data_IF_069704220163
#
_entry.id   IF_069704220163
#
_cell.length_a   1.000
_cell.length_b   1.000
_cell.length_c   1.000
_cell.angle_alpha   90.00
_cell.angle_beta   90.00
_cell.angle_gamma   90.00
#
_symmetry.space_group_name_H-M   'P 1'
#
loop_
_entity.id
_entity.type
_entity.pdbx_description
1 polymer ?
#
# COMPACT_ATOMS: atom_id res chain seq x y z
N UNK A 1 2.26 -4.00 -9.92
CA UNK A 1 3.33 -3.92 -10.58
C UNK A 1 3.31 -3.58 -11.99
N UNK A 2 4.76 -2.49 -12.27
CA UNK A 2 4.03 -1.67 -13.18
C UNK A 2 5.13 -3.11 -14.27
N UNK A 3 4.92 -2.53 -16.01
CA UNK A 3 5.95 -2.74 -16.92
C UNK A 3 5.28 -4.00 -17.69
N UNK A 4 3.87 -4.23 -17.99
CA UNK A 4 3.57 -5.55 -18.11
C UNK A 4 3.20 -6.70 -17.04
N UNK A 5 2.58 -7.14 -17.33
CA UNK A 5 2.00 -8.56 -16.66
C UNK A 5 3.20 -9.06 -16.18
N UNK A 6 4.14 -9.54 -17.14
CA UNK A 6 5.33 -10.66 -16.20
C UNK A 6 6.33 -9.63 -15.34
N UNK A 7 6.36 -8.27 -15.81
CA UNK A 7 7.62 -7.49 -15.71
C UNK A 7 7.04 -6.96 -14.18
N UNK A 8 5.72 -6.47 -14.01
CA UNK A 8 4.97 -5.95 -13.01
C UNK A 8 5.40 -7.23 -11.67
N UNK A 9 4.28 -8.33 -12.42
CA UNK A 9 4.47 -9.21 -11.26
C UNK A 9 5.91 -9.53 -10.53
N UNK A 10 7.24 -10.17 -10.78
CA UNK A 10 8.40 -10.09 -11.00
C UNK A 10 8.84 -8.73 -10.06
N UNK A 11 8.65 -7.97 -10.65
CA UNK A 11 8.72 -6.32 -9.30
C UNK A 11 8.42 -6.14 -8.09
N UNK A 12 7.28 -6.72 -8.09
CA UNK A 12 5.95 -6.22 -6.92
C UNK A 12 6.84 -8.06 -5.49
N UNK A 13 7.08 -8.94 -6.51
CA UNK A 13 7.83 -10.38 -6.30
C UNK A 13 9.10 -9.69 -4.99
N UNK A 14 9.80 -9.68 -5.90
CA UNK A 14 11.63 -9.10 -5.72
C UNK A 14 11.30 -8.20 -4.51
N UNK A 15 10.38 -6.83 -4.75
CA UNK A 15 10.41 -6.01 -3.63
C UNK A 15 10.21 -6.48 -2.38
N UNK A 16 9.40 -7.16 -2.07
CA UNK A 16 8.65 -8.29 -0.93
C UNK A 16 10.04 -8.69 -0.41
N UNK A 17 10.79 -9.66 -1.36
CA UNK A 17 11.71 -10.32 -0.83
C UNK A 17 12.85 -9.63 -0.42
N UNK A 18 13.03 -8.52 -0.83
CA UNK A 18 14.29 -7.87 -0.67
C UNK A 18 13.86 -7.08 0.68
N UNK A 19 12.41 -6.46 1.05
CA UNK A 19 12.19 -5.85 2.13
C UNK A 19 11.99 -7.19 3.58
N UNK A 20 11.88 -8.02 3.20
CA UNK A 20 12.30 -9.29 4.36
C UNK A 20 13.28 -9.23 4.55
N UNK A 21 14.08 -9.22 3.71
CA UNK A 21 15.82 -9.95 3.93
C UNK A 21 16.79 -8.43 4.32
N UNK A 22 16.18 -7.40 4.66
CA UNK A 22 16.68 -6.20 4.75
C UNK A 22 16.36 -6.16 6.74
N UNK A 23 15.20 -6.39 6.31
CA UNK A 23 14.54 -5.83 8.10
C UNK A 23 14.79 -6.82 8.70
N UNK A 24 14.51 -8.56 8.21
CA UNK A 24 15.56 -9.59 9.25
C UNK A 24 16.17 -9.43 9.95
N UNK A 25 17.53 -8.09 8.54
CA UNK A 25 19.19 -8.30 9.24
C UNK A 25 19.31 -6.70 10.18
N UNK A 26 18.09 -5.80 10.50
CA UNK A 26 17.99 -4.50 11.31
C UNK A 26 17.64 -4.92 12.76
N UNK A 27 17.58 -6.27 13.20
CA UNK A 27 17.30 -6.08 14.48
C UNK A 27 17.87 -4.76 15.35
N UNK A 28 17.17 -4.31 16.28
CA UNK A 28 17.06 -3.23 17.37
C UNK A 28 18.17 -1.71 16.53
N UNK A 29 17.58 -1.61 15.63
CA UNK A 29 17.99 -0.09 14.61
C UNK A 29 17.06 0.75 14.89
N UNK A 30 16.91 1.86 14.33
CA UNK A 30 15.71 2.68 14.27
C UNK A 30 14.80 2.08 13.14
N UNK A 31 13.56 2.14 13.73
CA UNK A 31 12.44 1.78 12.51
C UNK A 31 12.55 2.74 11.26
N UNK A 32 12.28 3.77 11.32
CA UNK A 32 12.30 4.85 10.24
C UNK A 32 13.78 4.37 9.40
N UNK A 33 14.83 4.38 9.50
CA UNK A 33 15.96 4.38 8.95
C UNK A 33 15.95 2.78 8.54
N UNK A 34 15.23 1.86 9.38
CA UNK A 34 15.38 0.59 9.17
C UNK A 34 13.87 -0.05 7.70
N UNK A 35 12.63 0.97 7.79
CA UNK A 35 11.84 0.79 6.37
C UNK A 35 12.38 1.63 5.68
N UNK A 36 12.93 2.55 5.50
CA UNK A 36 13.00 3.61 4.66
C UNK A 36 14.80 3.05 3.70
N UNK A 37 15.38 2.38 4.59
CA UNK A 37 16.49 2.14 3.68
C UNK A 37 16.13 0.60 3.19
N UNK A 38 15.01 -0.15 3.78
CA UNK A 38 14.98 -1.53 2.97
C UNK A 38 14.16 -0.82 1.41
N UNK A 39 13.55 0.37 1.35
CA UNK A 39 12.66 0.20 0.46
C UNK A 39 13.56 0.78 -0.42
N UNK A 40 14.28 1.71 0.01
CA UNK A 40 15.46 2.18 -0.64
C UNK A 40 16.48 1.23 -1.71
N UNK A 41 17.10 0.10 -0.65
CA UNK A 41 17.44 -1.19 -0.75
C UNK A 41 17.01 -1.95 -2.43
N UNK A 42 15.38 -1.61 -2.19
CA UNK A 42 14.42 -2.63 -2.97
C UNK A 42 14.89 -1.80 -4.34
N UNK A 43 14.29 -0.42 -4.71
CA UNK A 43 14.55 0.32 -5.22
C UNK A 43 16.30 0.18 -6.26
N UNK A 44 16.92 0.12 -5.60
CA UNK A 44 18.77 0.04 -6.26
C UNK A 44 18.57 -1.24 -6.96
N UNK A 45 18.17 -2.54 -6.15
CA UNK A 45 17.70 -4.05 -7.10
C UNK A 45 16.95 -3.98 -8.03
N UNK A 46 15.36 -3.71 -7.82
CA UNK A 46 14.65 -3.44 -9.36
C UNK A 46 15.39 -2.84 -9.70
N UNK A 47 16.33 -1.36 -10.28
CA UNK A 47 16.61 -0.96 -11.45
C UNK A 47 17.99 -1.79 -11.83
N UNK A 48 18.34 -2.56 -10.61
CA UNK A 48 19.74 -3.39 -11.59
C UNK A 48 19.30 -4.30 -12.57
N UNK A 49 17.82 -5.57 -12.07
CA UNK A 49 17.46 -6.87 -12.24
C UNK A 49 16.77 -5.85 -13.92
N UNK A 50 16.08 -4.68 -14.18
CA UNK A 50 15.56 -3.87 -14.98
C UNK A 50 16.78 -3.85 -16.28
N UNK A 51 18.26 -3.65 -15.64
CA UNK A 51 18.94 -3.18 -16.62
C UNK A 51 19.84 -4.61 -17.03
N UNK A 52 19.52 -5.83 -16.74
CA UNK A 52 19.77 -7.19 -16.89
C UNK A 52 19.44 -8.01 -17.75
N UNK A 53 17.89 -7.50 -18.04
CA UNK A 53 17.37 -8.88 -18.43
C UNK A 53 16.20 -7.16 -19.38
N UNK A 54 16.45 -7.21 -20.39
CA UNK A 54 15.37 -6.76 -21.60
C UNK A 54 13.78 -6.78 -21.01
N UNK A 55 13.37 -8.05 -20.90
CA UNK A 55 12.03 -8.22 -20.79
C UNK A 55 11.31 -7.36 -19.15
N UNK A 56 12.57 -7.24 -18.59
CA UNK A 56 11.96 -6.05 -17.23
C UNK A 56 12.28 -4.71 -17.17
N UNK A 57 12.82 -4.38 -18.48
CA UNK A 57 12.92 -3.20 -18.60
C UNK A 57 11.53 -2.38 -18.56
N UNK A 58 11.85 -1.79 -17.65
CA UNK A 58 10.53 -0.06 -16.91
C UNK A 58 10.08 -1.25 -15.98
N UNK A 59 10.53 -2.16 -15.50
CA UNK A 59 9.63 -2.44 -14.24
C UNK A 59 9.83 -2.11 -13.15
N UNK A 60 8.65 -1.77 -12.15
CA UNK A 60 8.58 -0.51 -11.08
C UNK A 60 7.56 -1.43 -10.18
N UNK A 61 7.12 -0.94 -9.06
CA UNK A 61 5.76 -1.53 -8.14
C UNK A 61 5.54 -0.28 -7.31
N UNK A 62 4.79 0.05 -6.75
CA UNK A 62 4.55 0.73 -5.73
C UNK A 62 4.43 -0.27 -4.56
N UNK A 63 4.72 0.08 -2.93
CA UNK A 63 5.20 -0.19 -1.57
C UNK A 63 4.08 0.21 -0.14
N UNK A 64 3.41 0.39 0.18
CA UNK A 64 3.13 0.22 1.53
C UNK A 64 3.73 -0.96 2.53
N UNK A 65 4.75 -1.07 3.51
CA UNK A 65 4.55 -1.33 4.87
C UNK A 65 4.61 -0.81 5.87
N UNK A 66 4.46 -1.68 6.56
CA UNK A 66 4.29 -1.19 8.29
C UNK A 66 4.68 -2.39 9.31
N UNK A 67 4.84 -1.79 9.64
CA UNK A 67 5.18 -2.49 11.61
C UNK A 67 4.58 -1.87 12.73
N UNK A 68 4.52 -3.01 13.88
CA UNK A 68 3.42 -2.34 15.15
C UNK A 68 4.04 -2.87 16.31
N UNK A 69 5.21 -2.16 16.89
CA UNK A 69 5.86 -2.47 17.96
C UNK A 69 5.38 -2.12 18.88
N UNK A 70 4.83 -2.54 19.97
CA UNK A 70 3.94 -2.24 21.39
C UNK A 70 2.93 -0.82 21.01
N UNK A 71 1.77 -0.98 20.11
CA UNK A 71 0.81 0.03 19.77
C UNK A 71 1.30 1.07 18.83
N UNK A 72 2.37 1.16 18.43
CA UNK A 72 3.12 2.19 17.49
C UNK A 72 3.05 1.46 16.11
N UNK A 73 2.03 1.95 15.53
CA UNK A 73 2.15 1.73 13.90
C UNK A 73 3.24 2.89 13.21
N UNK A 74 4.18 2.16 12.50
CA UNK A 74 5.44 2.61 11.62
C UNK A 74 5.25 2.37 9.81
N UNK A 75 4.84 3.49 9.36
CA UNK A 75 4.32 3.17 8.02
C UNK A 75 5.09 3.78 6.92
N UNK A 76 5.61 3.06 5.71
CA UNK A 76 5.93 3.72 4.47
C UNK A 76 5.61 3.81 3.85
N UNK A 77 5.02 4.50 2.37
CA UNK A 77 4.94 4.55 1.29
C UNK A 77 5.66 4.91 0.11
N UNK A 78 5.93 4.22 -1.43
CA UNK A 78 5.99 5.04 -2.38
C UNK A 78 4.54 4.20 -3.19
N UNK A 79 4.17 5.55 -4.12
CA UNK A 79 3.15 5.14 -4.63
C UNK A 79 1.45 5.27 -4.86
N UNK A 80 1.03 5.00 -5.26
CA UNK A 80 -0.58 4.98 -4.61
C UNK A 80 -1.36 4.07 -4.47
N UNK A 81 -0.91 3.17 -3.67
CA UNK A 81 -1.29 1.80 -2.60
C UNK A 81 -1.30 2.39 -1.59
N UNK A 82 -2.66 2.12 -0.96
CA UNK A 82 -2.72 3.07 0.25
C UNK A 82 -3.12 1.97 1.40
N UNK A 83 -2.72 3.01 3.04
CA UNK A 83 -3.06 2.72 4.17
C UNK A 83 -4.25 3.42 5.10
N UNK A 84 -5.23 2.35 5.43
CA UNK A 84 -6.49 3.21 6.07
C UNK A 84 -6.30 2.47 7.44
N UNK A 85 -6.99 3.35 8.53
CA UNK A 85 -7.32 3.23 9.84
C UNK A 85 -8.59 3.23 9.57
N UNK A 86 -9.43 2.22 10.13
CA UNK A 86 -10.69 1.91 9.79
C UNK A 86 -11.10 1.53 12.02
N UNK A 87 -11.69 2.35 12.22
CA UNK A 87 -12.69 1.82 13.88
C UNK A 87 -14.19 2.74 13.54
N UNK A 88 -14.13 4.11 14.35
CA UNK A 88 -15.32 4.74 14.50
C UNK A 88 -15.87 5.47 12.80
N UNK A 89 -14.88 5.63 12.04
CA UNK A 89 -15.09 6.21 10.27
C UNK A 89 -13.80 5.45 9.80
N UNK A 90 -13.91 5.74 8.49
CA UNK A 90 -12.18 5.38 7.67
C UNK A 90 -11.66 6.80 7.62
N UNK A 91 -9.89 6.44 7.71
CA UNK A 91 -9.42 7.75 7.72
C UNK A 91 -8.46 6.75 6.59
N UNK A 92 -8.06 7.57 5.26
CA UNK A 92 -6.49 7.11 4.51
C UNK A 92 -5.57 8.24 5.42
N UNK A 93 -4.68 7.18 5.61
CA UNK A 93 -3.23 7.70 6.56
C UNK A 93 -2.24 7.51 5.61
N UNK A 94 -2.21 7.09 4.29
CA UNK A 94 -1.08 7.62 3.13
C UNK A 94 -1.24 8.64 2.34
N UNK A 95 -0.48 8.98 1.76
CA UNK A 95 -0.81 10.24 0.15
C UNK A 95 -0.49 9.77 -1.01
N UNK A 96 -1.28 9.51 -1.52
CA UNK A 96 -0.91 8.98 -2.75
C UNK A 96 0.20 9.85 -3.68
N UNK A 97 0.97 9.04 -4.41
CA UNK A 97 1.63 9.40 -5.19
C UNK A 97 1.52 9.66 -6.51
N UNK A 98 0.29 10.58 -6.56
CA UNK A 98 -0.32 10.86 -8.14
C UNK A 98 -0.85 11.54 -8.77
N UNK A 99 -0.30 11.91 -10.13
CA UNK A 99 -1.03 13.37 -10.68
C UNK A 99 -1.48 14.58 -10.20
N UNK A 100 -3.05 13.55 -9.97
CA UNK A 100 -3.94 13.93 -9.66
C UNK A 100 -4.13 14.87 -7.67
N UNK A 101 -3.69 13.83 -6.94
CA UNK A 101 -3.45 14.65 -5.90
C UNK A 101 -2.22 15.74 -5.75
N UNK A 102 -1.40 15.25 -6.76
CA UNK A 102 -0.44 16.87 -6.84
C UNK A 102 -1.22 18.24 -7.35
N UNK A 103 -2.35 18.04 -8.45
CA UNK A 103 -3.35 18.96 -8.68
C UNK A 103 -4.24 19.54 -7.88
N UNK A 104 -4.38 18.69 -6.81
CA UNK A 104 -5.32 18.81 -5.29
C UNK A 104 -4.72 19.78 -5.00
N UNK A 105 -3.37 19.30 -4.28
CA UNK A 105 -2.58 20.03 -3.42
C UNK A 105 -2.02 21.06 -4.06
N UNK A 106 -1.88 21.30 -5.20
CA UNK A 106 -1.20 22.65 -5.87
C UNK A 106 -2.66 23.81 -6.05
N UNK A 107 -4.18 23.13 -5.52
CA UNK A 107 -5.07 24.00 -6.12
C UNK A 107 -5.42 24.21 -7.18
N UNK A 108 -5.51 22.93 -7.98
CA UNK A 108 -5.69 23.25 -9.76
C UNK A 108 -7.16 22.34 -9.71
N UNK A 109 -7.67 21.10 -8.88
CA UNK A 109 -8.39 20.53 -8.94
C UNK A 109 -9.17 20.39 -7.55
N UNK A 110 -10.40 20.23 -7.31
CA UNK A 110 -10.86 19.78 -6.14
C UNK A 110 -10.87 18.27 -6.21
N UNK A 111 -10.69 17.61 -4.54
CA UNK A 111 -10.43 16.40 -4.38
C UNK A 111 -11.68 15.07 -4.88
N UNK A 112 -12.48 16.04 -4.81
CA UNK A 112 -13.64 15.50 -5.51
C UNK A 112 -13.71 15.21 -7.47
N UNK A 113 -13.01 16.00 -7.98
CA UNK A 113 -12.65 15.84 -9.37
C UNK A 113 -11.65 15.03 -9.43
N UNK A 114 -10.62 14.80 -8.45
CA UNK A 114 -9.59 14.14 -8.58
C UNK A 114 -10.37 12.66 -8.71
N UNK A 115 -11.17 11.89 -8.05
CA UNK A 115 -11.85 10.68 -8.26
C UNK A 115 -12.14 10.30 -9.32
N UNK A 116 -12.72 11.58 -10.73
CA UNK A 116 -13.46 10.66 -11.66
C UNK A 116 -11.83 11.37 -12.59
N UNK A 117 -11.09 11.99 -12.37
CA UNK A 117 -10.21 12.21 -13.28
C UNK A 117 -9.36 11.59 -14.48
N UNK A 118 -9.09 12.06 -15.62
CA UNK A 118 -8.92 11.14 -16.93
C UNK A 118 -7.36 10.50 -16.34
N UNK A 119 -6.47 10.93 -15.72
CA UNK A 119 -5.39 10.93 -14.95
C UNK A 119 -5.11 10.50 -13.63
N UNK A 120 -5.91 10.17 -12.99
CA UNK A 120 -6.18 9.63 -11.79
C UNK A 120 -4.83 8.61 -11.64
N UNK A 121 -4.84 7.63 -12.72
CA UNK A 121 -4.01 6.62 -12.57
C UNK A 121 -2.59 6.86 -13.00
N UNK A 122 -1.87 7.74 -13.22
CA UNK A 122 -0.89 8.67 -13.70
C UNK A 122 -0.13 8.76 -11.97
N UNK A 123 0.88 7.63 -11.51
CA UNK A 123 1.44 7.68 -10.30
C UNK A 123 2.68 8.38 -10.88
N UNK A 124 3.37 9.13 -9.75
CA UNK A 124 4.32 10.12 -9.77
C UNK A 124 5.66 9.76 -9.16
N UNK A 125 5.61 8.49 -8.17
CA UNK A 125 6.82 7.70 -7.55
C UNK A 125 6.05 6.26 -7.71
N UNK A 126 7.56 5.78 -8.08
CA UNK A 126 7.41 4.01 -7.77
C UNK A 126 8.75 3.74 -7.58
N UNK A 127 8.89 2.12 -6.94
CA UNK A 127 9.94 1.21 -6.84
C UNK A 127 10.94 1.44 -8.27
N UNK A 128 11.75 1.09 -8.56
CA UNK A 128 11.97 0.82 -9.71
C UNK A 128 12.27 2.19 -10.63
N UNK A 129 11.53 3.55 -10.69
CA UNK A 129 11.17 4.30 -11.91
C UNK A 129 12.55 5.12 -11.81
N UNK A 130 13.12 5.61 -10.74
CA UNK A 130 14.43 6.66 -10.72
C UNK A 130 15.15 6.17 -9.96
N UNK A 131 16.73 6.38 -9.53
CA UNK A 131 17.80 6.01 -9.22
C UNK A 131 17.56 6.68 -7.78
N UNK A 132 17.25 7.54 -7.12
CA UNK A 132 16.53 7.87 -5.56
C UNK A 132 15.05 8.27 -5.84
N UNK A 133 15.06 7.29 -4.91
CA UNK A 133 13.09 7.37 -4.44
C UNK A 133 13.04 8.17 -2.97
N UNK A 134 12.01 8.76 -3.53
CA UNK A 134 11.43 9.53 -1.96
C UNK A 134 10.64 8.47 -1.74
N UNK A 135 10.72 7.90 -0.05
CA UNK A 135 9.89 7.75 0.70
C UNK A 135 9.29 8.26 1.97
N UNK A 136 7.93 8.41 1.90
CA UNK A 136 7.26 8.86 2.95
C UNK A 136 7.18 8.05 3.73
N UNK A 137 7.63 8.72 5.48
CA UNK A 137 7.25 7.94 6.53
C UNK A 137 6.49 8.48 7.12
N UNK A 138 5.85 7.30 8.05
CA UNK A 138 4.86 8.37 9.23
C UNK A 138 4.65 7.13 10.21
N UNK A 139 4.09 7.77 11.34
CA UNK A 139 4.15 7.28 12.60
C UNK A 139 2.56 7.42 13.21
N UNK A 140 1.62 6.43 13.84
CA UNK A 140 0.66 6.62 14.36
C UNK A 140 -0.24 5.67 15.48
N UNK A 141 -0.53 6.41 16.81
CA UNK A 141 -0.47 5.47 17.47
C UNK A 141 -2.04 4.82 17.42
N UNK A 142 -1.87 3.22 17.81
CA UNK A 142 -3.27 2.76 17.78
C UNK A 142 -3.67 2.42 18.99
N UNK A 143 -5.20 2.17 18.75
CA UNK A 143 -6.04 1.95 19.77
C UNK A 143 -6.92 0.83 19.27
N UNK A 144 -7.50 0.36 20.61
CA UNK A 144 -8.28 -1.34 21.05
C UNK A 144 -9.35 -0.87 19.72
N UNK A 145 -10.10 -1.29 19.17
CA UNK A 145 -10.67 -1.28 18.19
C UNK A 145 -10.11 -0.87 16.99
N UNK A 146 -9.03 -0.72 16.48
CA UNK A 146 -8.82 -0.04 15.38
C UNK A 146 -8.15 -1.15 14.40
N UNK A 147 -8.66 -1.59 12.92
CA UNK A 147 -8.17 -1.73 12.17
C UNK A 147 -7.60 -1.71 11.00
N UNK A 148 -6.37 -2.10 10.05
CA UNK A 148 -5.80 -1.62 9.20
C UNK A 148 -5.77 -2.05 8.61
N UNK A 149 -6.37 -1.61 7.16
CA UNK A 149 -6.21 -1.70 5.83
C UNK A 149 -5.42 -1.22 4.62
N UNK A 150 -4.49 -2.08 4.31
CA UNK A 150 -3.60 -1.98 3.23
C UNK A 150 -3.90 -2.30 2.08
N UNK A 151 -3.91 -1.47 0.49
CA UNK A 151 -4.12 -1.69 -0.51
C UNK A 151 -4.08 -1.25 -1.22
N UNK A 152 -4.47 -2.17 -2.89
CA UNK A 152 -3.47 -1.42 -4.03
C UNK A 152 -4.71 -0.74 -4.53
N UNK A 153 -4.65 -0.31 -5.50
CA UNK A 153 -5.64 0.63 -6.52
C UNK A 153 -6.46 -0.15 -7.07
N UNK A 154 -6.53 -1.70 -7.58
CA UNK A 154 -7.63 -2.40 -7.63
C UNK A 154 -8.24 -2.53 -6.99
N UNK A 155 -8.60 -2.35 -5.45
CA UNK A 155 -9.15 -2.19 -4.47
C UNK A 155 -10.09 -0.71 -4.34
N UNK A 156 -9.20 0.57 -4.32
CA UNK A 156 -9.40 1.76 -4.08
C UNK A 156 -9.83 2.23 -4.96
N UNK A 157 -9.84 2.20 -6.33
CA UNK A 157 -10.43 2.59 -7.62
C UNK A 157 -11.93 2.18 -7.82
N UNK A 158 -12.25 1.02 -7.22
CA UNK A 158 -13.26 0.44 -7.27
C UNK A 158 -14.07 0.47 -6.34
N UNK A 159 -13.70 0.57 -4.91
CA UNK A 159 -14.87 0.72 -3.69
C UNK A 159 -14.32 1.67 -3.33
N UNK A 160 -15.51 2.67 -2.92
CA UNK A 160 -15.31 3.76 -2.22
C UNK A 160 -15.44 3.66 -0.60
N UNK A 161 -14.62 4.93 -0.26
CA UNK A 161 -13.85 4.57 1.01
C UNK A 161 -15.51 4.42 2.33
N UNK A 162 -16.27 4.95 1.82
CA UNK A 162 -18.09 4.42 2.80
C UNK A 162 -18.12 3.26 2.53
N UNK A 163 -18.32 2.86 1.45
CA UNK A 163 -17.98 1.49 1.36
C UNK A 163 -17.21 0.21 2.13
N UNK A 164 -16.00 0.65 1.78
CA UNK A 164 -14.69 -0.24 2.40
C UNK A 164 -15.24 -0.33 3.84
N UNK A 165 -15.39 1.00 4.23
CA UNK A 165 -15.58 1.05 6.01
C UNK A 165 -17.01 -0.13 6.30
N UNK A 166 -18.02 0.03 5.92
CA UNK A 166 -18.99 -0.52 6.11
C UNK A 166 -18.83 -2.59 5.70
N UNK A 167 -17.89 -2.52 4.83
CA UNK A 167 -17.41 -4.07 4.75
C UNK A 167 -16.82 -4.69 6.13
N UNK A 168 -16.12 -3.64 6.39
CA UNK A 168 -14.93 -4.23 7.28
C UNK A 168 -15.15 -4.35 8.74
N UNK A 169 -16.78 -3.00 9.03
CA UNK A 169 -17.54 -2.93 10.44
C UNK A 169 -18.56 -4.11 10.75
N UNK A 170 -18.83 -4.64 8.91
CA UNK A 170 -20.19 -5.80 9.14
C UNK A 170 -20.18 -7.04 9.76
N UNK A 171 -19.50 -6.92 11.24
CA UNK A 171 -19.36 -7.88 11.66
C UNK A 171 -18.79 -9.13 11.54
N UNK A 172 -18.68 -9.26 10.00
CA UNK A 172 -17.67 -10.74 9.78
C UNK A 172 -16.38 -10.72 10.43
N UNK A 173 -15.30 -11.83 10.37
CA UNK A 173 -14.49 -12.00 10.87
C UNK A 173 -13.61 -11.53 9.72
N UNK A 174 -12.25 -11.23 10.18
CA UNK A 174 -11.43 -10.33 9.61
C UNK A 174 -10.49 -11.29 7.82
N UNK A 175 -10.99 -12.84 7.92
CA UNK A 175 -10.85 -12.89 6.31
C UNK A 175 -11.84 -12.94 5.92
N UNK A 176 -13.44 -12.91 6.06
CA UNK A 176 -14.66 -12.67 5.31
C UNK A 176 -14.48 -11.58 4.85
N UNK A 177 -14.32 -10.16 6.08
CA UNK A 177 -13.97 -8.83 5.58
C UNK A 177 -13.13 -8.43 4.27
N UNK A 178 -12.11 -9.55 4.13
CA UNK A 178 -10.81 -9.30 3.67
C UNK A 178 -12.02 -9.94 2.34
N UNK A 179 -12.19 -10.90 1.86
CA UNK A 179 -12.73 -11.41 1.05
C UNK A 179 -13.99 -10.56 0.26
N UNK A 180 -14.62 -10.15 1.14
CA UNK A 180 -16.27 -9.53 0.29
C UNK A 180 -15.32 -7.82 -0.13
N UNK A 181 -14.12 -7.54 0.26
CA UNK A 181 -13.56 -6.40 -0.21
C UNK A 181 -13.20 -6.76 -1.35
N UNK A 182 -12.76 -8.12 -1.86
CA UNK A 182 -12.30 -8.35 -2.83
C UNK A 182 -13.08 -8.65 -4.33
N UNK A 183 -14.41 -9.45 -3.43
CA UNK A 183 -15.70 -9.65 -4.48
C UNK A 183 -16.48 -7.92 -4.60
N UNK A 184 -16.19 -7.32 -3.96
CA UNK A 184 -17.10 -5.54 -4.31
C UNK A 184 -16.23 -5.03 -5.26
N UNK A 185 -14.76 -5.12 -4.78
CA UNK A 185 -14.23 -4.90 -6.40
C UNK A 185 -14.39 -5.28 -7.55
N UNK A 186 -14.62 -6.55 -7.55
CA UNK A 186 -14.33 -7.66 -8.62
C UNK A 186 -15.72 -7.45 -9.28
N UNK A 187 -17.18 -7.23 -8.54
CA UNK A 187 -18.64 -6.17 -8.83
C UNK A 187 -18.21 -5.07 -9.64
N UNK A 188 -17.76 -4.56 -8.92
CA UNK A 188 -17.43 -2.81 -9.53
C UNK A 188 -16.52 -2.51 -10.79
N UNK A 189 -15.85 -3.58 -11.46
CA UNK A 189 -15.71 -3.81 -12.46
C UNK A 189 -13.89 -4.67 -12.34
N UNK A 190 -13.38 -4.61 -11.65
CA UNK A 190 -12.10 -5.71 -11.51
C UNK A 190 -11.21 -5.40 -12.33
N UNK A 191 -11.13 -4.38 -12.72
CA UNK A 191 -10.01 -3.95 -13.65
C UNK A 191 -8.57 -4.55 -13.94
N UNK A 192 -8.01 -4.13 -12.45
CA UNK A 192 -6.43 -4.68 -12.15
C UNK A 192 -6.58 -5.36 -10.86
N UNK A 193 -5.32 -5.94 -10.89
CA UNK A 193 -4.69 -6.98 -9.55
C UNK A 193 -5.08 -6.07 -8.41
N UNK A 194 -6.04 -6.90 -7.13
CA UNK A 194 -6.65 -6.82 -6.49
C UNK A 194 -5.73 -7.17 -5.17
N UNK A 195 -5.22 -6.25 -4.12
CA UNK A 195 -4.03 -6.99 -3.49
C UNK A 195 -4.81 -5.97 -1.92
N UNK A 196 -5.16 -6.88 -1.23
CA UNK A 196 -5.58 -6.12 0.47
C UNK A 196 -4.69 -7.11 1.56
N UNK A 197 -4.66 -6.39 2.57
CA UNK A 197 -4.43 -6.82 3.92
C UNK A 197 -5.07 -6.31 4.84
N UNK A 198 -5.25 -6.95 5.60
CA UNK A 198 -6.52 -6.59 6.99
C UNK A 198 -5.51 -7.04 8.10
N UNK A 199 -5.43 -5.91 9.03
CA UNK A 199 -4.72 -5.94 10.57
C UNK A 199 -5.45 -5.57 11.96
N UNK A 200 -5.80 -6.78 12.57
CA UNK A 200 -6.55 -6.35 13.88
C UNK A 200 -5.51 -6.52 15.16
N UNK A 201 -4.85 -5.60 15.11
CA UNK A 201 -3.26 -5.14 16.21
C UNK A 201 -3.84 -5.44 17.53
N UNK A 202 -4.89 -5.45 18.12
CA UNK A 202 -5.71 -5.67 19.52
C UNK A 202 -6.92 -7.11 19.52
N UNK A 203 -7.00 -8.18 18.28
CA UNK A 203 -7.56 -9.34 18.53
C UNK A 203 -6.83 -9.67 19.60
N UNK A 204 -8.18 -9.83 20.80
CA UNK A 204 -8.12 -10.96 21.81
C UNK A 204 -7.73 -12.54 20.89
N UNK A 205 -6.56 -12.96 21.73
CA UNK A 205 -6.39 -14.35 21.05
C UNK A 205 -6.66 -15.05 21.69
N UNK A 206 -7.89 -15.86 20.42
CA UNK A 206 -8.96 -16.53 21.15
C UNK A 206 -8.22 -17.64 21.67
N UNK A 207 -8.47 -17.90 23.12
CA UNK A 207 -8.30 -18.89 23.84
C UNK A 207 -9.02 -20.25 22.92
N UNK A 208 -7.90 -21.11 22.51
CA UNK A 208 -8.56 -22.58 22.02
C UNK A 208 -8.98 -23.07 23.16
N UNK A 209 -9.78 -23.45 23.51
CA UNK A 209 -9.95 -24.27 24.59
C UNK A 209 -10.57 -25.92 24.19
#
# INVERSE_FOLDING_TARGET
GMGGHQAGDYASKYTVEVLNRELALSEGEDIERCLVGAIKTANREIIKEASRDEHLKGMGTTVVAATIPNQMMYFANVGDSRLYLINQGIQQLTKDHSLVEEMVRLGGIKPEEAKHHPDKNIITRAIGAKADVEVDFYEHRLKRGDIILMCTDGLSNMVEDEELFHIVQGGRDIVESGQALIEAAKENGGTDNIGVVLIEPFADEVSVL
#
